data_IF_393895523806
#
_entry.id   IF_393895523806
#
_cell.length_a   1.000
_cell.length_b   1.000
_cell.length_c   1.000
_cell.angle_alpha   90.00
_cell.angle_beta   90.00
_cell.angle_gamma   90.00
#
_symmetry.space_group_name_H-M   'P 1'
#
loop_
_entity.id
_entity.type
_entity.pdbx_description
1 polymer ?
#
# COMPACT_ATOMS: atom_id res chain seq x y z
N UNK A 1 25.35 -66.36 8.32
CA UNK A 1 23.67 -66.83 8.18
C UNK A 1 22.90 -65.78 8.75
N UNK A 2 22.55 -64.60 7.38
CA UNK A 2 22.47 -64.94 5.83
C UNK A 2 22.65 -63.91 4.75
N UNK A 3 23.79 -64.42 4.09
CA UNK A 3 23.99 -63.38 2.97
C UNK A 3 22.82 -63.35 2.06
N UNK A 4 21.88 -62.74 1.27
CA UNK A 4 21.21 -62.50 0.15
C UNK A 4 22.16 -61.87 -1.28
N UNK A 5 22.33 -62.73 -2.24
CA UNK A 5 23.13 -62.85 -3.06
C UNK A 5 21.68 -62.29 -4.07
N UNK A 6 21.92 -61.21 -4.71
CA UNK A 6 20.71 -61.09 -6.22
C UNK A 6 21.66 -61.50 -7.37
N UNK A 7 21.54 -62.41 -7.75
CA UNK A 7 21.65 -63.07 -8.79
C UNK A 7 21.87 -62.18 -10.25
N UNK A 8 22.88 -62.01 -11.02
CA UNK A 8 22.64 -61.34 -12.19
C UNK A 8 22.13 -62.26 -13.25
N UNK A 9 20.60 -61.61 -13.92
CA UNK A 9 20.14 -62.39 -14.89
C UNK A 9 20.78 -61.08 -16.70
N UNK A 10 20.91 -61.73 -17.28
CA UNK A 10 21.65 -61.64 -18.34
C UNK A 10 21.05 -61.46 -19.47
N UNK A 11 21.28 -60.25 -20.21
CA UNK A 11 20.30 -59.94 -21.87
C UNK A 11 19.85 -58.78 -22.04
N UNK A 12 20.43 -57.71 -22.06
CA UNK A 12 19.63 -56.63 -22.97
C UNK A 12 20.73 -55.39 -22.92
N UNK A 13 21.15 -54.69 -24.42
CA UNK A 13 22.27 -53.87 -24.02
C UNK A 13 21.59 -52.46 -24.21
N UNK A 14 21.90 -51.63 -23.28
CA UNK A 14 21.20 -50.64 -23.09
C UNK A 14 21.51 -49.62 -24.18
N UNK A 15 20.51 -49.44 -25.10
CA UNK A 15 20.89 -48.19 -26.20
C UNK A 15 20.95 -46.91 -25.17
N UNK A 16 22.15 -45.83 -25.35
CA UNK A 16 22.28 -44.74 -25.18
C UNK A 16 21.27 -44.15 -24.40
N UNK A 17 21.34 -44.52 -22.24
CA UNK A 17 21.21 -44.07 -21.53
C UNK A 17 21.64 -42.32 -21.17
N UNK A 18 21.25 -41.48 -21.97
CA UNK A 18 21.60 -40.26 -21.28
C UNK A 18 21.91 -39.66 -19.73
N UNK A 19 22.81 -39.42 -19.41
CA UNK A 19 23.57 -39.50 -17.94
C UNK A 19 22.30 -38.63 -17.44
N UNK A 20 21.64 -38.48 -16.49
CA UNK A 20 21.23 -37.64 -15.42
C UNK A 20 22.33 -37.05 -14.41
N UNK A 21 22.60 -36.43 -14.47
CA UNK A 21 23.72 -36.35 -13.40
C UNK A 21 23.35 -34.77 -11.91
N UNK A 22 22.62 -35.47 -12.02
CA UNK A 22 21.88 -35.09 -10.14
C UNK A 22 22.87 -35.10 -8.99
N UNK A 23 23.95 -35.80 -9.18
CA UNK A 23 25.36 -36.25 -8.22
C UNK A 23 26.31 -35.83 -8.48
N UNK A 24 26.22 -34.69 -8.19
CA UNK A 24 27.91 -34.11 -8.24
C UNK A 24 28.02 -33.21 -6.85
N UNK A 25 29.00 -33.91 -6.13
CA UNK A 25 28.96 -33.75 -4.77
C UNK A 25 30.46 -32.87 -4.83
N UNK A 26 30.21 -31.51 -5.26
CA UNK A 26 31.53 -30.71 -4.57
C UNK A 26 31.95 -30.39 -3.50
N UNK A 27 32.64 -31.00 -3.34
CA UNK A 27 33.75 -30.67 -2.55
C UNK A 27 35.05 -30.18 -2.39
N UNK A 28 35.32 -28.88 -2.68
CA UNK A 28 36.41 -28.56 -2.49
C UNK A 28 37.69 -29.41 -2.25
N UNK A 29 38.84 -29.59 -2.86
CA UNK A 29 39.11 -29.39 -4.07
C UNK A 29 39.01 -30.26 -5.35
N UNK A 30 38.38 -30.98 -5.08
CA UNK A 30 37.95 -32.28 -6.22
C UNK A 30 36.90 -32.56 -6.32
N UNK A 31 37.04 -32.91 -7.82
CA UNK A 31 35.61 -32.98 -8.70
C UNK A 31 35.54 -34.35 -8.92
N UNK A 32 34.76 -35.54 -8.24
CA UNK A 32 34.19 -36.94 -8.30
C UNK A 32 33.24 -36.96 -9.58
N UNK A 33 33.82 -37.42 -10.54
CA UNK A 33 32.89 -37.75 -11.92
C UNK A 33 32.70 -39.69 -11.68
N UNK A 34 31.29 -39.80 -11.22
CA UNK A 34 30.71 -41.19 -11.88
C UNK A 34 30.76 -41.32 -13.38
N UNK A 35 32.06 -42.39 -13.88
CA UNK A 35 32.26 -42.28 -15.02
C UNK A 35 31.66 -44.04 -15.07
N UNK A 36 30.44 -44.47 -15.75
CA UNK A 36 29.74 -45.95 -15.77
C UNK A 36 30.74 -46.82 -15.13
N UNK A 37 30.64 -47.47 -13.87
CA UNK A 37 31.10 -48.89 -13.05
C UNK A 37 32.53 -48.56 -12.44
N UNK A 38 31.61 -48.05 -11.02
CA UNK A 38 32.59 -48.36 -10.01
C UNK A 38 33.79 -47.35 -9.62
N UNK A 39 33.74 -46.77 -10.50
CA UNK A 39 35.35 -45.42 -10.62
C UNK A 39 35.14 -44.14 -10.59
N UNK A 40 35.07 -43.40 -9.81
CA UNK A 40 35.05 -42.17 -9.38
C UNK A 40 36.31 -42.00 -10.00
N UNK A 41 36.17 -41.04 -11.50
CA UNK A 41 37.50 -40.32 -12.23
C UNK A 41 37.36 -38.92 -10.80
N UNK A 42 39.19 -38.37 -10.52
CA UNK A 42 39.08 -37.30 -9.42
C UNK A 42 39.37 -36.78 -10.29
N UNK A 43 38.72 -35.26 -10.79
CA UNK A 43 39.66 -34.47 -11.47
C UNK A 43 39.95 -33.24 -10.27
N UNK A 44 41.12 -32.72 -9.79
CA UNK A 44 41.75 -31.76 -9.11
C UNK A 44 41.67 -30.38 -9.94
N UNK A 45 41.39 -29.23 -9.32
CA UNK A 45 41.68 -28.02 -9.32
C UNK A 45 42.81 -27.47 -10.49
N UNK A 46 44.05 -28.18 -9.98
CA UNK A 46 45.14 -27.61 -10.92
C UNK A 46 44.85 -28.49 -12.12
N UNK A 47 44.27 -29.31 -12.54
CA UNK A 47 43.76 -29.99 -14.05
C UNK A 47 43.40 -28.60 -14.86
N UNK A 48 42.18 -28.15 -14.58
CA UNK A 48 41.60 -27.31 -15.05
C UNK A 48 41.98 -25.82 -15.60
N UNK A 49 43.67 -25.86 -14.75
CA UNK A 49 43.97 -24.28 -15.34
C UNK A 49 43.42 -22.93 -15.15
N UNK A 50 43.93 -22.25 -13.81
CA UNK A 50 43.24 -21.17 -14.12
C UNK A 50 41.88 -20.60 -13.43
N UNK A 51 40.72 -22.15 -13.27
CA UNK A 51 39.52 -22.21 -13.59
C UNK A 51 38.90 -21.54 -12.36
N UNK A 52 39.71 -21.51 -10.87
CA UNK A 52 39.37 -20.88 -9.91
C UNK A 52 38.21 -22.17 -9.42
N UNK A 53 37.47 -21.65 -8.06
CA UNK A 53 36.35 -22.31 -7.64
C UNK A 53 35.43 -22.48 -8.91
N UNK A 54 34.82 -24.07 -9.01
CA UNK A 54 34.23 -24.28 -9.73
C UNK A 54 32.39 -24.23 -9.66
N UNK A 55 31.75 -23.57 -10.45
CA UNK A 55 30.11 -23.40 -9.88
C UNK A 55 29.40 -24.42 -10.92
N UNK A 56 29.82 -24.45 -11.76
CA UNK A 56 28.54 -25.42 -12.76
C UNK A 56 29.46 -26.24 -13.58
N UNK A 57 29.06 -27.25 -13.86
CA UNK A 57 29.60 -28.66 -14.37
C UNK A 57 28.72 -29.02 -15.47
N UNK A 58 29.06 -29.15 -16.21
CA UNK A 58 28.12 -30.07 -17.64
C UNK A 58 28.46 -30.62 -18.46
N UNK A 59 28.50 -32.23 -18.23
CA UNK A 59 29.21 -33.50 -18.90
C UNK A 59 27.99 -33.40 -20.69
N UNK A 60 28.93 -33.69 -21.21
CA UNK A 60 28.45 -34.23 -22.97
C UNK A 60 29.03 -34.72 -23.35
N UNK A 61 29.38 -36.14 -24.11
CA UNK A 61 29.92 -36.73 -24.23
C UNK A 61 30.90 -37.11 -23.58
N UNK A 62 32.43 -36.96 -23.68
CA UNK A 62 33.66 -37.12 -23.27
C UNK A 62 34.19 -35.57 -22.68
N UNK A 63 33.10 -34.57 -22.91
CA UNK A 63 33.63 -33.01 -22.52
C UNK A 63 32.80 -32.75 -21.45
N UNK A 64 33.77 -32.21 -20.59
CA UNK A 64 33.05 -31.17 -19.46
C UNK A 64 32.72 -29.76 -20.20
N UNK A 65 31.77 -29.24 -19.74
CA UNK A 65 31.80 -27.76 -19.68
C UNK A 65 31.63 -27.17 -18.63
N UNK A 66 32.56 -26.20 -17.61
CA UNK A 66 33.04 -25.85 -16.88
C UNK A 66 32.55 -24.07 -16.90
N UNK A 67 32.34 -23.91 -16.18
CA UNK A 67 32.13 -22.45 -15.07
C UNK A 67 32.79 -22.15 -13.83
N UNK A 68 33.64 -21.43 -13.75
CA UNK A 68 34.53 -20.96 -12.88
C UNK A 68 34.70 -20.07 -12.57
N UNK A 69 35.44 -19.44 -11.51
CA UNK A 69 35.86 -17.95 -10.44
C UNK A 69 36.51 -16.85 -11.75
N UNK A 70 36.91 -17.26 -12.96
CA UNK A 70 37.65 -16.81 -13.43
C UNK A 70 37.50 -17.25 -15.37
N UNK A 71 37.11 -18.11 -15.38
CA UNK A 71 36.48 -18.27 -17.04
C UNK A 71 35.30 -19.45 -17.10
N UNK A 72 35.15 -19.58 -18.42
CA UNK A 72 34.53 -20.51 -18.67
C UNK A 72 35.33 -21.76 -19.65
N UNK A 73 35.34 -22.93 -19.47
CA UNK A 73 35.96 -23.48 -20.64
C UNK A 73 35.50 -24.75 -20.50
N UNK A 74 35.71 -25.41 -21.78
CA UNK A 74 35.53 -26.94 -22.47
C UNK A 74 36.99 -28.22 -22.08
N UNK A 75 36.36 -28.58 -21.36
CA UNK A 75 37.55 -29.83 -20.77
C UNK A 75 37.31 -31.07 -21.47
N UNK A 76 38.17 -31.93 -22.19
CA UNK A 76 38.12 -33.14 -22.13
C UNK A 76 38.16 -34.13 -20.84
N UNK A 77 37.66 -35.45 -21.24
CA UNK A 77 38.03 -36.08 -19.83
C UNK A 77 38.61 -37.14 -19.93
N UNK A 78 38.68 -37.59 -21.38
CA UNK A 78 39.46 -38.47 -21.61
C UNK A 78 41.30 -38.25 -21.99
N UNK A 79 41.38 -36.94 -22.20
CA UNK A 79 42.84 -36.40 -22.77
C UNK A 79 43.10 -35.34 -21.60
N UNK A 80 42.46 -35.38 -20.33
CA UNK A 80 42.39 -34.82 -19.34
C UNK A 80 43.14 -32.92 -19.53
N UNK A 81 42.57 -32.52 -20.68
CA UNK A 81 42.96 -31.47 -21.27
C UNK A 81 42.09 -30.10 -21.33
N UNK A 82 42.43 -28.95 -21.49
CA UNK A 82 41.09 -28.03 -21.60
C UNK A 82 41.41 -27.55 -23.40
N UNK A 83 39.86 -28.41 -23.92
CA UNK A 83 39.70 -28.10 -25.50
C UNK A 83 39.65 -26.66 -25.51
N UNK A 84 39.24 -25.53 -24.86
CA UNK A 84 38.63 -24.25 -25.37
C UNK A 84 38.39 -23.72 -24.21
N UNK A 85 38.86 -22.37 -24.55
CA UNK A 85 38.09 -21.26 -23.36
C UNK A 85 37.20 -20.17 -23.83
N UNK A 86 36.07 -20.49 -23.52
CA UNK A 86 34.89 -19.94 -24.17
C UNK A 86 35.01 -18.73 -23.52
N UNK A 87 35.23 -18.02 -22.23
CA UNK A 87 34.87 -16.58 -21.63
C UNK A 87 36.05 -16.39 -20.83
N UNK A 88 36.52 -15.42 -20.46
CA UNK A 88 37.73 -15.05 -19.89
C UNK A 88 37.17 -14.03 -18.82
N UNK A 89 37.07 -14.12 -17.64
CA UNK A 89 36.49 -13.38 -16.65
C UNK A 89 35.68 -14.22 -15.52
N UNK A 90 34.72 -13.35 -14.27
CA UNK A 90 33.67 -13.96 -13.43
C UNK A 90 32.64 -14.68 -13.99
N UNK A 91 32.72 -15.84 -14.23
CA UNK A 91 31.28 -16.95 -14.58
C UNK A 91 30.64 -17.46 -13.74
N UNK A 92 29.29 -16.98 -13.44
CA UNK A 92 28.61 -17.86 -12.13
C UNK A 92 27.91 -18.93 -12.45
N UNK A 93 27.76 -19.36 -14.10
CA UNK A 93 27.28 -20.43 -14.73
C UNK A 93 27.29 -20.63 -16.26
N UNK A 94 27.49 -21.64 -16.62
CA UNK A 94 27.86 -22.05 -18.31
C UNK A 94 26.52 -22.92 -18.56
N UNK A 95 26.02 -22.95 -19.41
CA UNK A 95 25.24 -24.02 -19.85
C UNK A 95 25.45 -23.96 -22.17
N UNK A 96 25.10 -25.41 -22.41
CA UNK A 96 24.79 -25.65 -23.88
C UNK A 96 23.64 -26.06 -24.15
N UNK A 97 23.02 -25.36 -25.09
CA UNK A 97 22.02 -25.77 -26.33
C UNK A 97 22.25 -25.95 -27.41
N UNK A 98 22.51 -27.20 -28.07
CA UNK A 98 22.69 -27.60 -29.74
C UNK A 98 23.85 -27.20 -29.56
N UNK A 99 24.43 -26.10 -30.82
CA UNK A 99 25.99 -25.66 -30.80
C UNK A 99 26.65 -24.55 -30.36
N UNK A 100 25.40 -24.15 -29.26
CA UNK A 100 25.61 -23.00 -28.50
C UNK A 100 25.99 -22.69 -27.22
N UNK A 101 26.84 -21.83 -26.84
CA UNK A 101 27.21 -22.14 -25.20
C UNK A 101 26.48 -20.80 -25.26
N UNK A 102 25.74 -20.85 -24.39
CA UNK A 102 25.43 -19.63 -23.28
C UNK A 102 26.45 -19.60 -21.81
N UNK A 103 26.80 -18.37 -21.03
CA UNK A 103 27.53 -18.44 -20.41
C UNK A 103 27.11 -16.94 -19.72
N UNK A 104 26.80 -17.70 -18.18
CA UNK A 104 26.16 -16.71 -17.06
C UNK A 104 27.79 -15.95 -16.31
N UNK A 105 27.18 -14.78 -16.47
CA UNK A 105 28.31 -13.82 -15.72
C UNK A 105 27.87 -12.88 -14.89
N UNK A 106 28.46 -12.23 -13.74
CA UNK A 106 27.78 -10.97 -12.62
C UNK A 106 27.52 -10.01 -13.40
N UNK A 107 27.80 -10.19 -15.07
CA UNK A 107 27.56 -8.73 -15.84
C UNK A 107 26.30 -8.75 -17.19
N UNK A 108 26.03 -10.08 -16.73
CA UNK A 108 24.70 -10.41 -17.65
C UNK A 108 25.20 -11.85 -18.22
N UNK A 109 24.23 -12.26 -19.63
CA UNK A 109 24.33 -13.05 -20.43
C UNK A 109 25.28 -12.79 -21.89
N UNK A 110 26.43 -13.98 -21.81
CA UNK A 110 26.87 -13.82 -23.06
C UNK A 110 26.33 -15.11 -23.82
N UNK A 111 26.77 -15.27 -24.79
CA UNK A 111 26.37 -16.57 -25.62
C UNK A 111 27.86 -16.60 -27.18
N UNK A 112 28.53 -17.78 -26.82
CA UNK A 112 29.38 -18.29 -27.91
C UNK A 112 28.53 -18.90 -29.21
N UNK A 113 28.40 -18.79 -30.13
CA UNK A 113 28.38 -19.41 -31.88
C UNK A 113 29.01 -20.09 -32.03
N UNK A 114 28.65 -21.01 -33.39
CA UNK A 114 29.47 -22.11 -33.75
C UNK A 114 30.60 -21.53 -34.44
N UNK A 115 30.79 -20.21 -35.24
CA UNK A 115 31.89 -19.49 -35.82
C UNK A 115 32.76 -18.90 -34.67
N UNK A 116 32.53 -19.13 -33.66
CA UNK A 116 33.63 -18.82 -32.18
C UNK A 116 33.33 -17.00 -31.75
N UNK A 117 32.12 -16.60 -32.65
CA UNK A 117 31.90 -15.35 -32.46
C UNK A 117 31.34 -14.96 -30.91
N UNK A 118 31.71 -14.32 -29.39
CA UNK A 118 30.89 -13.96 -28.37
C UNK A 118 30.44 -12.62 -28.45
N UNK A 119 29.07 -12.97 -28.00
CA UNK A 119 27.61 -11.63 -28.03
C UNK A 119 27.47 -11.56 -26.78
N UNK A 120 27.81 -9.94 -26.30
CA UNK A 120 26.77 -10.16 -25.18
C UNK A 120 25.55 -9.18 -25.39
N UNK A 121 24.57 -10.81 -24.76
CA UNK A 121 22.96 -10.92 -25.01
C UNK A 121 22.37 -9.43 -24.54
N UNK A 122 22.72 -9.01 -23.30
CA UNK A 122 22.58 -7.69 -22.67
C UNK A 122 22.45 -6.55 -23.55
N UNK A 123 23.33 -6.21 -24.74
CA UNK A 123 23.22 -5.48 -25.58
C UNK A 123 21.86 -5.38 -26.48
N UNK A 124 21.07 -6.83 -27.01
CA UNK A 124 19.79 -6.99 -27.85
C UNK A 124 18.71 -7.52 -26.87
N UNK A 125 18.93 -7.46 -25.53
CA UNK A 125 17.56 -7.77 -24.50
C UNK A 125 18.29 -6.92 -23.16
N UNK A 126 17.73 -5.88 -22.57
CA UNK A 126 17.90 -5.27 -21.55
C UNK A 126 17.90 -5.90 -20.25
N UNK A 127 16.62 -7.11 -20.89
CA UNK A 127 16.41 -7.97 -19.32
C UNK A 127 17.82 -9.29 -18.92
N UNK A 128 18.56 -9.03 -20.08
CA UNK A 128 19.73 -9.80 -19.56
C UNK A 128 21.40 -9.02 -19.60
N UNK A 129 21.44 -8.13 -18.67
CA UNK A 129 22.42 -7.28 -18.06
C UNK A 129 22.75 -7.21 -16.71
N UNK A 130 21.70 -8.04 -15.77
CA UNK A 130 21.95 -8.46 -14.23
C UNK A 130 22.61 -10.07 -14.43
N UNK A 131 23.53 -10.03 -13.37
CA UNK A 131 23.89 -10.70 -13.12
C UNK A 131 23.00 -12.61 -13.22
N UNK A 132 23.72 -13.53 -13.82
CA UNK A 132 23.06 -14.68 -14.52
C UNK A 132 23.10 -15.21 -13.13
N UNK A 133 22.09 -16.35 -12.19
CA UNK A 133 22.43 -16.98 -10.91
C UNK A 133 22.43 -18.44 -11.64
N UNK A 134 21.64 -19.00 -12.27
CA UNK A 134 21.21 -20.72 -13.12
C UNK A 134 20.67 -20.42 -14.53
N UNK A 135 21.09 -21.09 -15.34
CA UNK A 135 20.08 -21.63 -16.73
C UNK A 135 19.84 -22.80 -16.61
N UNK A 136 18.34 -23.04 -16.94
CA UNK A 136 18.26 -24.59 -17.56
C UNK A 136 17.22 -24.55 -18.24
N UNK A 137 17.43 -25.84 -19.09
CA UNK A 137 16.46 -26.07 -19.92
C UNK A 137 15.01 -26.58 -19.65
N UNK A 138 13.91 -25.97 -20.41
CA UNK A 138 12.99 -25.76 -20.02
C UNK A 138 12.13 -27.53 -21.30
N UNK A 139 10.69 -27.29 -21.09
CA UNK A 139 9.84 -27.45 -22.42
C UNK A 139 9.96 -27.15 -23.36
N UNK A 140 9.95 -27.18 -24.69
CA UNK A 140 9.78 -27.03 -26.44
C UNK A 140 11.18 -26.04 -26.57
N UNK A 141 12.54 -26.10 -25.49
CA UNK A 141 13.39 -25.95 -26.26
C UNK A 141 13.55 -24.42 -25.60
N UNK A 142 12.77 -24.09 -24.63
CA UNK A 142 13.09 -22.86 -24.21
C UNK A 142 13.74 -22.64 -22.58
N UNK A 143 15.16 -21.46 -22.45
CA UNK A 143 15.75 -21.55 -22.00
C UNK A 143 15.43 -20.83 -21.00
N UNK A 144 15.30 -21.33 -19.45
CA UNK A 144 15.15 -20.78 -18.47
C UNK A 144 16.11 -20.42 -17.99
N UNK A 145 16.61 -18.89 -17.20
CA UNK A 145 17.17 -18.20 -17.01
C UNK A 145 17.01 -17.45 -15.74
N UNK A 146 17.96 -17.72 -14.48
CA UNK A 146 17.94 -17.03 -12.96
C UNK A 146 18.64 -15.43 -13.49
N UNK A 147 17.99 -14.43 -12.26
CA UNK A 147 18.67 -13.52 -12.56
C UNK A 147 18.95 -13.39 -10.94
N UNK A 148 20.20 -12.04 -10.82
CA UNK A 148 20.23 -11.14 -9.42
C UNK A 148 19.55 -9.94 -9.97
N UNK A 149 18.64 -10.16 -9.80
CA UNK A 149 17.42 -8.60 -10.02
C UNK A 149 16.34 -8.06 -10.74
N UNK A 150 15.99 -9.40 -11.49
CA UNK A 150 15.49 -8.80 -12.92
C UNK A 150 14.64 -10.30 -13.30
N UNK A 151 13.96 -10.88 -12.08
CA UNK A 151 13.29 -11.99 -11.89
C UNK A 151 14.20 -13.39 -12.76
N UNK A 152 13.33 -13.85 -13.63
CA UNK A 152 13.36 -15.16 -14.42
C UNK A 152 12.93 -14.68 -16.10
N UNK A 153 13.86 -15.23 -17.01
CA UNK A 153 13.59 -15.13 -18.31
C UNK A 153 13.79 -16.65 -19.17
N UNK A 154 12.26 -16.58 -19.74
CA UNK A 154 12.17 -17.67 -20.50
C UNK A 154 12.67 -17.04 -21.99
N UNK A 155 13.60 -17.61 -22.52
CA UNK A 155 14.53 -17.46 -23.62
C UNK A 155 14.42 -18.39 -24.52
N UNK A 156 14.11 -17.87 -25.93
CA UNK A 156 13.99 -19.21 -27.41
C UNK A 156 13.86 -18.42 -28.20
N UNK A 157 14.85 -19.03 -29.13
CA UNK A 157 14.91 -18.49 -30.76
C UNK A 157 15.47 -17.03 -30.96
N UNK A 158 16.46 -16.60 -30.09
CA UNK A 158 16.53 -15.20 -29.99
C UNK A 158 15.94 -14.54 -28.97
N UNK A 159 14.90 -14.53 -28.62
CA UNK A 159 13.97 -13.82 -28.50
C UNK A 159 13.79 -14.30 -26.63
N UNK A 160 13.06 -12.62 -26.31
CA UNK A 160 12.73 -13.07 -24.43
C UNK A 160 11.50 -13.66 -24.93
N UNK A 161 10.70 -15.19 -24.49
CA UNK A 161 9.10 -15.12 -24.19
C UNK A 161 8.00 -15.04 -23.13
N UNK A 162 9.46 -14.95 -22.37
CA UNK A 162 8.49 -15.00 -21.09
C UNK A 162 9.67 -13.71 -19.88
N UNK A 163 8.58 -13.21 -18.97
CA UNK A 163 9.36 -12.44 -17.98
C UNK A 163 8.97 -12.87 -16.66
N UNK A 164 9.11 -13.29 -15.78
CA UNK A 164 8.18 -13.03 -14.23
C UNK A 164 9.37 -12.76 -13.41
N UNK A 165 8.98 -11.39 -12.80
CA UNK A 165 8.98 -10.34 -11.62
C UNK A 165 8.58 -10.45 -10.46
N UNK A 166 8.90 -10.16 -9.18
CA UNK A 166 7.62 -9.86 -8.14
C UNK A 166 6.87 -9.16 -8.18
N UNK A 167 6.60 -8.18 -9.17
CA UNK A 167 5.09 -7.64 -10.06
C UNK A 167 4.25 -8.82 -9.98
N UNK A 168 5.11 -9.79 -10.74
CA UNK A 168 4.11 -11.21 -11.24
C UNK A 168 3.76 -12.35 -10.24
N UNK A 169 3.99 -11.77 -9.12
CA UNK A 169 3.57 -13.24 -8.26
C UNK A 169 5.23 -13.65 -7.53
N UNK A 170 6.27 -13.48 -7.98
CA UNK A 170 7.18 -13.90 -7.27
C UNK A 170 7.49 -13.70 -5.66
N UNK A 171 8.28 -14.37 -4.95
CA UNK A 171 8.63 -13.60 -3.66
C UNK A 171 9.90 -12.46 -4.18
N UNK A 172 10.68 -12.73 -4.89
CA UNK A 172 11.58 -11.64 -4.79
C UNK A 172 12.26 -11.48 -6.68
N UNK A 173 12.71 -10.67 -6.97
CA UNK A 173 13.51 -10.55 -8.23
C UNK A 173 14.70 -11.10 -7.81
N UNK A 174 15.40 -11.51 -6.77
CA UNK A 174 17.08 -12.09 -6.92
C UNK A 174 16.47 -14.05 -6.38
N UNK A 175 16.71 -14.22 -8.20
CA UNK A 175 16.17 -15.34 -8.47
C UNK A 175 17.51 -16.00 -8.32
N UNK A 176 17.95 -17.13 -7.34
CA UNK A 176 18.99 -17.97 -7.23
C UNK A 176 19.31 -19.49 -7.70
N UNK A 177 18.44 -19.99 -7.69
CA UNK A 177 18.45 -21.17 -7.73
C UNK A 177 16.95 -21.60 -8.83
N UNK A 178 16.97 -22.81 -9.47
CA UNK A 178 15.41 -23.12 -10.43
C UNK A 178 15.71 -24.56 -10.60
N UNK A 179 14.93 -25.69 -10.38
CA UNK A 179 14.67 -27.02 -10.87
C UNK A 179 13.26 -27.22 -11.71
N UNK A 180 13.67 -27.55 -12.74
CA UNK A 180 12.49 -27.70 -13.91
C UNK A 180 11.94 -29.35 -13.64
N UNK A 181 11.14 -29.94 -13.71
CA UNK A 181 9.85 -30.60 -13.11
C UNK A 181 8.39 -30.79 -14.26
N UNK A 182 8.82 -31.75 -15.26
CA UNK A 182 7.70 -31.48 -16.29
C UNK A 182 7.12 -30.13 -16.45
N UNK A 183 5.99 -29.76 -16.33
CA UNK A 183 5.50 -28.53 -17.02
C UNK A 183 5.75 -27.61 -15.51
N UNK A 184 6.69 -27.73 -14.52
CA UNK A 184 6.20 -26.91 -13.21
C UNK A 184 8.02 -26.54 -12.94
N UNK A 185 8.33 -25.09 -13.20
CA UNK A 185 9.42 -24.67 -12.68
C UNK A 185 9.55 -24.31 -11.28
N UNK A 186 10.13 -24.53 -10.74
CA UNK A 186 10.37 -24.11 -8.95
C UNK A 186 11.49 -23.10 -9.25
N UNK A 187 11.67 -22.45 -8.34
CA UNK A 187 12.37 -21.21 -7.98
C UNK A 187 12.91 -20.73 -6.93
N UNK A 188 14.22 -20.83 -6.66
CA UNK A 188 14.41 -20.22 -5.22
C UNK A 188 14.91 -19.00 -5.45
N UNK A 189 14.32 -18.20 -4.26
CA UNK A 189 15.04 -16.84 -4.40
C UNK A 189 15.51 -16.35 -3.00
N UNK A 190 15.56 -15.28 -2.88
CA UNK A 190 16.02 -14.85 -1.49
C UNK A 190 14.96 -14.30 -0.54
N UNK A 191 13.53 -15.04 -0.84
CA UNK A 191 12.47 -14.23 0.20
C UNK A 191 11.28 -15.74 0.11
N UNK A 192 11.75 -16.63 -0.76
CA UNK A 192 11.02 -18.14 -0.39
C UNK A 192 11.42 -19.27 -2.21
N UNK A 193 10.76 -20.15 -1.98
CA UNK A 193 10.20 -20.90 -2.95
C UNK A 193 9.19 -20.23 -4.24
N UNK A 194 8.93 -20.56 -5.21
CA UNK A 194 8.32 -20.16 -6.14
C UNK A 194 7.81 -21.36 -7.05
N UNK A 195 6.99 -22.05 -7.06
CA UNK A 195 6.23 -23.00 -7.64
C UNK A 195 5.62 -22.28 -9.39
N UNK A 196 6.29 -22.09 -10.18
CA UNK A 196 5.72 -21.71 -11.64
C UNK A 196 4.99 -22.44 -12.03
N UNK A 197 3.58 -22.41 -12.95
CA UNK A 197 3.06 -23.16 -14.55
C UNK A 197 3.73 -22.92 -15.13
N UNK A 198 3.98 -23.61 -16.31
CA UNK A 198 4.47 -23.64 -17.91
C UNK A 198 3.96 -24.47 -18.43
N UNK A 199 2.77 -25.18 -18.35
CA UNK A 199 1.89 -25.76 -19.01
C UNK A 199 1.49 -24.32 -20.17
N UNK A 200 1.27 -23.53 -19.54
CA UNK A 200 0.36 -23.01 -20.96
C UNK A 200 0.92 -21.87 -21.77
N UNK A 201 0.66 -21.15 -22.06
CA UNK A 201 0.92 -20.01 -23.31
C UNK A 201 1.60 -18.93 -22.43
N UNK A 202 1.41 -18.80 -21.47
CA UNK A 202 1.70 -17.19 -20.38
C UNK A 202 2.36 -18.20 -18.98
N UNK A 203 3.54 -18.33 -18.04
CA UNK A 203 3.83 -19.01 -16.98
C UNK A 203 3.65 -18.05 -16.19
N UNK A 204 2.72 -18.01 -15.04
CA UNK A 204 2.62 -17.95 -13.73
C UNK A 204 2.79 -18.69 -12.85
N UNK A 205 2.79 -18.02 -11.56
CA UNK A 205 3.47 -18.04 -10.07
C UNK A 205 1.81 -19.05 -9.68
N UNK A 206 1.94 -20.18 -9.59
CA UNK A 206 1.20 -21.46 -9.09
C UNK A 206 0.96 -21.38 -7.25
N UNK A 207 2.46 -21.53 -6.85
CA UNK A 207 2.56 -21.68 -5.44
C UNK A 207 3.88 -20.85 -4.95
N UNK A 208 3.57 -20.67 -3.83
CA UNK A 208 4.45 -19.55 -3.23
C UNK A 208 5.32 -20.52 -1.64
N UNK A 209 6.15 -21.02 -1.19
CA UNK A 209 6.39 -21.79 0.11
C UNK A 209 7.28 -20.35 1.06
N UNK A 210 6.91 -19.96 2.07
CA UNK A 210 8.05 -19.17 2.96
C UNK A 210 8.29 -19.73 4.42
N UNK A 211 9.30 -19.17 5.47
CA UNK A 211 9.35 -19.38 6.58
C UNK A 211 8.26 -19.83 7.51
N UNK A 212 7.02 -19.04 7.12
CA UNK A 212 5.81 -18.89 7.52
C UNK A 212 4.77 -20.02 7.28
N UNK A 213 5.59 -21.18 6.28
CA UNK A 213 4.90 -22.23 5.78
C UNK A 213 5.50 -23.04 5.83
N UNK A 214 6.84 -23.24 6.60
CA UNK A 214 7.25 -24.32 7.47
C UNK A 214 8.98 -24.39 6.47
N UNK A 215 9.38 -23.59 6.01
CA UNK A 215 10.59 -23.72 5.39
C UNK A 215 11.79 -23.26 6.09
N UNK A 216 12.59 -23.85 6.66
CA UNK A 216 13.64 -23.41 7.60
C UNK A 216 14.63 -22.06 7.32
N UNK A 217 14.24 -21.52 6.02
CA UNK A 217 14.60 -20.20 5.68
C UNK A 217 14.25 -19.73 4.57
N UNK A 218 13.94 -18.75 4.36
CA UNK A 218 13.57 -17.88 2.93
C UNK A 218 14.59 -17.75 2.04
N UNK A 219 16.00 -18.12 2.03
CA UNK A 219 16.60 -17.97 1.55
C UNK A 219 17.02 -19.19 0.76
N UNK A 220 16.70 -19.35 -0.30
CA UNK A 220 16.84 -20.64 -1.04
C UNK A 220 17.89 -20.95 -1.72
N UNK A 221 19.06 -21.90 -1.30
CA UNK A 221 20.43 -21.89 -2.48
C UNK A 221 19.88 -23.77 -3.59
N UNK A 222 19.61 -24.10 -3.43
CA UNK A 222 19.28 -25.64 -4.01
C UNK A 222 17.42 -26.11 -3.96
N UNK A 223 17.48 -26.52 -5.13
CA UNK A 223 16.31 -27.41 -5.23
C UNK A 223 16.21 -28.81 -5.47
N UNK A 224 15.31 -29.78 -5.86
CA UNK A 224 15.56 -30.75 -6.19
C UNK A 224 14.16 -31.51 -5.93
N UNK A 225 13.49 -32.55 -6.81
CA UNK A 225 12.65 -32.79 -6.59
C UNK A 225 12.11 -34.30 -7.52
N UNK A 226 11.46 -35.53 -6.60
CA UNK A 226 11.40 -36.56 -6.72
C UNK A 226 9.93 -37.02 -6.86
N UNK A 227 9.57 -36.92 -7.40
CA UNK A 227 8.03 -37.10 -7.84
C UNK A 227 7.04 -36.03 -7.63
N UNK A 228 6.57 -36.23 -6.09
CA UNK A 228 5.67 -35.00 -5.24
C UNK A 228 6.62 -34.59 -4.08
N UNK A 229 7.93 -35.28 -3.70
CA UNK A 229 8.69 -34.48 -2.89
C UNK A 229 9.39 -33.49 -3.32
N UNK A 230 9.42 -32.35 -2.85
CA UNK A 230 10.27 -31.36 -2.85
C UNK A 230 10.73 -31.42 -1.37
N UNK A 231 12.28 -31.46 -2.52
CA UNK A 231 13.92 -31.08 -1.41
C UNK A 231 14.50 -29.41 -1.63
N UNK A 232 14.44 -28.77 -0.42
CA UNK A 232 14.95 -27.46 -0.29
C UNK A 232 16.15 -27.24 0.67
N UNK A 233 16.95 -26.90 -0.01
CA UNK A 233 18.49 -26.50 0.85
C UNK A 233 18.19 -25.18 0.66
N UNK A 234 18.09 -24.64 2.07
CA UNK A 234 17.72 -22.92 2.15
C UNK A 234 19.44 -22.71 3.00
N UNK A 235 19.27 -21.62 3.67
CA UNK A 235 20.28 -21.29 4.20
C UNK A 235 20.92 -21.80 5.90
N UNK A 236 19.83 -22.30 6.52
CA UNK A 236 19.81 -22.97 7.58
C UNK A 236 19.72 -24.48 7.59
N UNK A 237 19.50 -25.08 6.25
CA UNK A 237 19.38 -26.73 6.40
C UNK A 237 18.46 -27.03 5.33
N UNK A 238 17.99 -27.91 5.23
CA UNK A 238 17.16 -28.68 4.23
C UNK A 238 15.56 -28.47 4.79
N UNK A 239 14.27 -28.39 3.90
CA UNK A 239 13.49 -28.87 4.03
C UNK A 239 12.95 -29.88 3.22
N UNK A 240 11.65 -31.00 3.55
CA UNK A 240 11.54 -31.60 2.41
C UNK A 240 9.81 -31.80 2.89
N UNK A 241 9.41 -31.28 1.93
CA UNK A 241 7.65 -32.08 2.15
C UNK A 241 6.93 -32.13 0.85
N UNK A 242 6.08 -32.99 1.00
CA UNK A 242 5.29 -33.70 -0.01
C UNK A 242 4.06 -32.55 -0.42
N UNK A 243 3.75 -32.03 -1.85
CA UNK A 243 3.34 -31.16 -2.37
C UNK A 243 1.75 -30.78 -1.88
N UNK A 244 1.72 -32.95 -2.01
CA UNK A 244 0.26 -33.40 -2.19
C UNK A 244 -0.88 -33.44 -1.05
N UNK A 245 0.26 -32.95 0.21
CA UNK A 245 -0.19 -32.56 2.06
C UNK A 245 -0.07 -31.73 2.08
N UNK A 246 -0.51 -30.35 1.10
CA UNK A 246 -0.66 -28.94 1.29
C UNK A 246 -2.06 -28.61 0.80
N UNK A 247 -2.88 -28.62 2.01
CA UNK A 247 -4.24 -28.50 1.69
C UNK A 247 -4.40 -26.83 0.47
N UNK A 248 -4.94 -27.05 -0.72
CA UNK A 248 -5.15 -25.97 -1.55
C UNK A 248 -5.63 -25.46 -1.19
N UNK A 249 -7.15 -25.37 -0.36
CA UNK A 249 -7.87 -23.95 0.48
C UNK A 249 -8.16 -24.18 2.20
N UNK A 250 -7.82 -23.45 2.59
CA UNK A 250 -7.68 -23.59 4.34
C UNK A 250 -9.47 -22.58 4.67
N UNK A 251 -9.46 -22.47 5.60
CA UNK A 251 -10.76 -21.60 6.59
C UNK A 251 -9.63 -20.50 6.76
N UNK A 252 -10.57 -19.26 6.29
CA UNK A 252 -11.06 -17.86 7.55
C UNK A 252 -11.52 -17.86 8.10
N UNK A 253 -11.91 -17.39 8.99
CA UNK A 253 -12.67 -15.93 9.42
C UNK A 253 -12.46 -15.02 10.11
N UNK A 254 -13.00 -13.77 9.78
CA UNK A 254 -12.97 -12.96 10.78
C UNK A 254 -13.73 -12.59 12.24
N UNK A 255 -13.45 -11.98 13.16
CA UNK A 255 -13.84 -11.81 14.13
C UNK A 255 -13.27 -9.79 14.59
N UNK A 256 -14.27 -8.97 15.13
CA UNK A 256 -14.27 -7.78 15.76
C UNK A 256 -13.98 -8.22 16.85
N UNK A 257 -12.56 -7.68 17.38
CA UNK A 257 -11.77 -7.96 18.71
C UNK A 257 -12.34 -6.56 19.54
N UNK A 258 -12.06 -5.77 19.32
CA UNK A 258 -12.81 -4.47 20.07
C UNK A 258 -13.12 -3.51 19.41
N UNK A 259 -14.17 -2.49 19.32
CA UNK A 259 -14.38 -1.13 19.41
C UNK A 259 -14.11 0.14 20.04
N UNK A 260 -13.25 0.37 20.04
CA UNK A 260 -12.55 1.80 20.81
C UNK A 260 -13.34 3.14 20.42
N UNK A 261 -13.97 3.81 21.19
CA UNK A 261 -14.18 5.00 20.90
C UNK A 261 -13.80 6.06 21.60
N UNK A 262 -13.02 6.63 21.44
CA UNK A 262 -12.41 8.19 22.30
C UNK A 262 -11.45 7.48 22.77
N UNK A 263 -11.15 6.48 23.02
CA UNK A 263 -9.99 5.51 23.94
C UNK A 263 -10.46 4.34 25.07
N UNK A 264 -11.96 4.55 25.31
CA UNK A 264 -12.81 3.72 25.58
C UNK A 264 -12.77 2.70 24.90
N UNK A 265 -12.71 1.12 25.18
CA UNK A 265 -13.41 -0.08 24.77
C UNK A 265 -14.80 -0.82 24.80
N UNK A 266 -15.01 -0.48 24.09
CA UNK A 266 -16.59 -1.12 23.62
C UNK A 266 -16.65 -2.46 23.71
N UNK A 267 -17.27 -3.03 24.39
CA UNK A 267 -17.96 -4.69 24.23
C UNK A 267 -18.34 -5.17 22.80
N UNK A 268 -17.63 -5.71 21.78
CA UNK A 268 -18.14 -6.11 20.29
C UNK A 268 -19.42 -6.64 20.38
N UNK A 269 -20.73 -7.14 21.21
CA UNK A 269 -21.66 -7.55 20.89
C UNK A 269 -23.18 -6.46 20.08
N UNK A 270 -22.87 -5.47 20.71
CA UNK A 270 -24.06 -4.57 20.63
C UNK A 270 -24.23 -3.69 19.20
N UNK A 271 -25.36 -4.70 18.38
CA UNK A 271 -24.85 -4.57 16.87
C UNK A 271 -25.56 -3.22 16.20
N UNK A 272 -25.61 -2.21 17.60
CA UNK A 272 -26.33 -0.85 17.01
C UNK A 272 -25.36 -0.05 17.79
N UNK A 273 -24.54 0.91 18.08
CA UNK A 273 -24.32 1.14 18.97
C UNK A 273 -24.41 2.82 18.24
N UNK A 274 -25.36 3.43 18.92
CA UNK A 274 -25.35 4.98 19.08
C UNK A 274 -24.38 5.68 19.72
N UNK A 275 -23.61 6.43 19.21
CA UNK A 275 -22.55 7.19 19.03
C UNK A 275 -23.25 8.64 19.60
N UNK A 276 -22.38 9.57 20.68
CA UNK A 276 -22.45 11.12 21.14
C UNK A 276 -21.48 11.32 20.05
N UNK A 277 -22.05 12.62 19.33
CA UNK A 277 -21.22 13.39 18.18
C UNK A 277 -19.97 13.51 18.89
N UNK A 278 -18.84 13.82 20.29
CA UNK A 278 -18.13 13.57 20.56
C UNK A 278 -17.28 13.16 20.43
N UNK A 279 -17.81 11.82 20.12
CA UNK A 279 -17.52 10.50 20.08
C UNK A 279 -16.67 9.93 18.67
N UNK A 280 -16.29 10.77 17.76
CA UNK A 280 -16.10 10.51 16.22
C UNK A 280 -14.64 10.11 16.11
N UNK A 281 -13.55 9.77 17.17
CA UNK A 281 -12.48 8.95 16.85
C UNK A 281 -12.69 7.07 17.29
N UNK A 282 -12.82 6.48 15.92
CA UNK A 282 -13.11 4.99 16.25
C UNK A 282 -11.89 3.94 15.79
N UNK A 283 -11.83 2.81 16.63
CA UNK A 283 -10.78 2.58 16.15
C UNK A 283 -11.48 0.51 16.18
N UNK A 284 -11.12 0.10 14.94
CA UNK A 284 -11.69 -1.39 14.90
C UNK A 284 -10.30 -2.50 14.80
N UNK A 285 -10.20 -3.28 16.06
CA UNK A 285 -9.54 -3.94 16.38
C UNK A 285 -9.85 -5.33 15.71
N UNK A 286 -9.19 -5.69 14.87
CA UNK A 286 -9.45 -7.69 13.94
C UNK A 286 -8.58 -8.08 14.27
N UNK A 287 -9.55 -9.47 14.33
CA UNK A 287 -8.82 -10.79 14.45
C UNK A 287 -8.82 -11.31 13.14
N UNK A 288 -8.16 -11.96 12.14
CA UNK A 288 -8.26 -12.74 10.82
C UNK A 288 -8.13 -14.44 11.83
N UNK A 289 -8.97 -15.17 11.20
CA UNK A 289 -8.29 -16.39 11.96
C UNK A 289 -7.93 -17.51 10.70
N UNK A 290 -6.89 -17.80 10.59
CA UNK A 290 -6.39 -19.01 9.57
C UNK A 290 -4.87 -19.19 9.43
N UNK A 291 -5.05 -20.21 10.69
CA UNK A 291 -3.51 -20.56 11.07
C UNK A 291 -2.74 -21.62 9.85
N UNK A 292 -3.34 -21.90 8.79
CA UNK A 292 -2.21 -22.29 7.69
C UNK A 292 -1.86 -21.18 6.79
N UNK A 293 -1.84 -19.54 7.26
CA UNK A 293 -1.44 -18.51 6.77
C UNK A 293 -0.30 -17.89 7.70
N UNK A 294 -0.19 -18.22 8.25
CA UNK A 294 1.03 -18.10 9.45
C UNK A 294 0.40 -16.13 9.66
N UNK A 295 -0.68 -15.94 10.03
CA UNK A 295 -0.59 -14.13 9.62
C UNK A 295 -0.78 -13.32 8.40
N UNK A 296 -0.51 -14.35 7.08
CA UNK A 296 -0.93 -13.73 5.87
C UNK A 296 -2.18 -13.39 5.44
N UNK A 297 -3.05 -12.60 6.16
CA UNK A 297 -4.02 -12.37 5.62
C UNK A 297 -4.09 -10.84 5.46
N UNK A 298 -5.32 -10.84 4.16
CA UNK A 298 -5.33 -9.45 3.84
C UNK A 298 -6.89 -9.01 4.14
N UNK A 299 -7.26 -8.06 4.57
CA UNK A 299 -8.26 -7.75 4.79
C UNK A 299 -8.84 -6.67 3.86
N UNK A 300 -10.21 -6.83 3.16
CA UNK A 300 -11.33 -5.56 2.64
C UNK A 300 -12.03 -5.51 3.19
N UNK A 301 -12.06 -4.32 3.11
CA UNK A 301 -13.18 -3.40 4.34
C UNK A 301 -13.69 -2.15 3.35
N UNK A 302 -14.58 -1.50 3.73
CA UNK A 302 -14.96 -0.43 3.62
C UNK A 302 -16.73 0.23 4.65
N UNK A 303 -16.76 1.83 4.92
CA UNK A 303 -17.31 2.32 5.48
C UNK A 303 -18.48 2.56 4.69
N UNK A 304 -19.49 2.02 4.65
CA UNK A 304 -20.69 2.45 4.00
C UNK A 304 -21.01 3.79 5.00
N UNK A 305 -21.61 5.34 3.91
CA UNK A 305 -22.07 6.04 5.05
C UNK A 305 -20.85 7.54 4.57
N UNK A 306 -19.63 6.63 4.71
CA UNK A 306 -18.12 7.73 4.31
C UNK A 306 -17.78 7.60 2.73
N UNK A 307 -17.80 6.51 2.07
CA UNK A 307 -17.36 5.94 1.04
C UNK A 307 -17.91 4.74 0.56
N UNK A 308 -17.99 4.63 -0.71
CA UNK A 308 -18.39 3.58 -1.40
C UNK A 308 -17.30 2.49 -2.08
N UNK A 309 -16.04 2.96 -2.00
CA UNK A 309 -15.28 2.06 -2.85
C UNK A 309 -14.31 1.39 -1.32
N UNK A 310 -13.98 -0.03 -1.97
CA UNK A 310 -13.40 -1.26 -1.33
C UNK A 310 -11.51 -0.59 -0.68
N UNK A 311 -11.66 -0.78 0.23
CA UNK A 311 -10.49 -0.32 0.80
C UNK A 311 -9.23 -2.11 0.73
N UNK A 312 -8.00 -1.98 1.06
CA UNK A 312 -7.16 -3.02 1.22
C UNK A 312 -6.21 -2.86 2.44
N UNK A 313 -6.26 -3.74 3.18
CA UNK A 313 -4.86 -3.68 4.10
C UNK A 313 -4.28 -4.92 4.77
N UNK A 314 -3.09 -5.01 5.11
CA UNK A 314 -3.20 -5.86 5.93
C UNK A 314 -2.40 -5.82 7.51
N UNK A 315 -3.20 -4.38 8.12
CA UNK A 315 -2.95 -4.21 9.60
C UNK A 315 -4.20 -4.41 9.73
N UNK A 316 -3.96 -5.09 11.41
CA UNK A 316 -5.23 -5.35 11.94
C UNK A 316 -5.66 -4.24 12.98
N UNK A 317 -5.94 -3.05 12.54
CA UNK A 317 -6.57 -1.98 13.19
C UNK A 317 -7.10 -1.15 12.21
N UNK A 318 -8.12 -0.85 12.15
CA UNK A 318 -8.66 0.09 11.50
C UNK A 318 -9.14 1.22 11.98
N UNK A 319 -8.77 2.65 11.97
CA UNK A 319 -8.80 3.63 12.70
C UNK A 319 -9.57 4.67 11.76
N UNK A 320 -10.66 5.32 12.47
CA UNK A 320 -11.21 6.48 11.53
C UNK A 320 -11.16 7.68 12.74
N UNK A 321 -10.54 8.65 12.35
CA UNK A 321 -9.51 9.69 13.31
C UNK A 321 -10.96 10.41 13.57
N UNK A 322 -11.99 10.86 12.61
CA UNK A 322 -12.80 11.78 12.59
C UNK A 322 -14.24 11.41 11.61
N UNK A 323 -14.97 10.68 12.04
CA UNK A 323 -16.15 10.95 11.21
C UNK A 323 -17.30 11.92 11.45
N UNK A 324 -18.18 12.52 10.62
CA UNK A 324 -19.16 12.92 10.69
C UNK A 324 -20.26 12.32 11.34
N UNK A 325 -21.21 13.38 11.73
CA UNK A 325 -22.76 12.47 12.31
C UNK A 325 -23.49 11.81 10.93
N UNK A 326 -24.10 10.84 10.89
CA UNK A 326 -24.48 10.08 10.33
C UNK A 326 -24.63 8.44 10.38
N UNK A 327 -25.14 7.36 9.81
CA UNK A 327 -25.23 5.84 10.32
C UNK A 327 -23.96 5.61 9.17
N UNK A 328 -23.66 4.42 9.92
CA UNK A 328 -22.21 3.76 9.08
C UNK A 328 -22.04 2.29 9.29
N UNK A 329 -21.75 1.85 8.15
CA UNK A 329 -21.87 0.36 8.18
C UNK A 329 -20.46 -0.16 7.83
N UNK A 330 -19.26 -0.83 8.39
CA UNK A 330 -18.21 -1.24 8.11
C UNK A 330 -18.67 -2.58 7.52
N UNK A 331 -18.25 -2.84 6.77
CA UNK A 331 -18.25 -4.25 6.13
C UNK A 331 -17.01 -4.29 5.52
N UNK A 332 -16.23 -5.90 6.36
CA UNK A 332 -15.26 -6.65 6.24
C UNK A 332 -14.94 -7.73 6.04
N UNK A 333 -14.21 -8.15 5.29
CA UNK A 333 -13.73 -9.66 5.10
C UNK A 333 -12.38 -9.94 4.73
N UNK A 334 -11.92 -11.54 5.52
CA UNK A 334 -10.42 -11.71 5.35
C UNK A 334 -10.59 -12.15 4.00
N UNK A 335 -9.10 -12.36 3.37
CA UNK A 335 -9.01 -13.16 2.36
C UNK A 335 -7.26 -13.57 2.94
N UNK A 336 -7.21 -15.14 3.08
CA UNK A 336 -5.78 -15.59 3.27
C UNK A 336 -5.02 -15.98 1.99
N UNK A 337 -3.81 -16.43 2.49
CA UNK A 337 -2.69 -16.89 1.23
C UNK A 337 -3.33 -17.81 0.38
N UNK A 338 -4.23 -18.88 -0.03
CA UNK A 338 -4.93 -19.38 -0.66
C UNK A 338 -5.67 -18.83 -1.59
N UNK A 339 -6.08 -17.73 -1.17
CA UNK A 339 -7.44 -16.68 -1.77
C UNK A 339 -8.72 -17.35 -1.56
N UNK A 340 -8.49 -17.94 -0.53
CA UNK A 340 -10.82 -18.28 0.47
C UNK A 340 -10.71 -17.14 1.33
N UNK A 341 -11.97 -16.51 1.06
CA UNK A 341 -12.97 -15.45 1.84
C UNK A 341 -12.87 -16.13 2.90
N UNK A 342 -13.42 -15.04 3.81
CA UNK A 342 -14.33 -15.30 4.73
C UNK A 342 -15.53 -14.50 4.62
N UNK A 343 -16.67 -15.11 5.91
CA UNK A 343 -17.99 -14.39 5.50
C UNK A 343 -17.49 -13.16 5.66
N UNK A 344 -18.64 -11.85 5.59
CA UNK A 344 -18.24 -10.62 5.60
C UNK A 344 -18.65 -10.36 6.92
N UNK A 345 -18.13 -10.06 7.41
CA UNK A 345 -18.68 -9.34 8.66
C UNK A 345 -19.29 -7.79 8.52
N UNK A 346 -20.66 -7.59 9.10
CA UNK A 346 -21.13 -6.41 8.82
C UNK A 346 -21.21 -5.83 10.54
N UNK A 347 -20.92 -4.50 10.78
CA UNK A 347 -21.13 -3.76 12.31
C UNK A 347 -21.44 -2.09 11.67
N UNK A 348 -23.28 -2.22 12.08
CA UNK A 348 -23.57 -0.83 11.87
C UNK A 348 -23.87 0.16 12.60
N UNK A 349 -23.03 1.09 12.93
CA UNK A 349 -23.51 2.30 14.11
C UNK A 349 -23.74 3.32 13.96
N UNK A 350 -24.11 4.70 14.54
CA UNK A 350 -24.80 5.70 14.55
C UNK A 350 -24.07 6.67 15.39
N UNK A 351 -23.43 7.96 14.30
CA UNK A 351 -23.43 8.99 14.95
C UNK A 351 -24.15 10.54 15.43
N UNK A 352 -24.80 10.15 16.38
CA UNK A 352 -25.47 11.33 16.86
C UNK A 352 -25.76 12.75 16.03
N UNK A 353 -26.01 13.40 15.57
CA UNK A 353 -26.20 14.89 15.18
C UNK A 353 -25.97 15.73 16.34
N UNK A 354 -24.83 16.93 16.08
CA UNK A 354 -24.60 17.86 16.77
C UNK A 354 -25.66 18.83 17.43
N UNK A 355 -25.84 19.60 18.18
CA UNK A 355 -27.24 20.17 18.44
C UNK A 355 -27.00 21.45 17.36
N UNK A 356 -26.08 21.67 17.15
CA UNK A 356 -25.84 22.79 16.32
C UNK A 356 -26.08 22.39 14.90
N UNK A 357 -25.99 21.38 14.63
CA UNK A 357 -26.51 20.40 12.98
C UNK A 357 -27.66 20.76 12.71
N UNK A 358 -28.69 20.53 13.91
CA UNK A 358 -30.24 20.41 14.03
C UNK A 358 -30.51 21.48 13.93
N UNK A 359 -31.87 21.73 12.83
CA UNK A 359 -32.74 22.70 12.73
C UNK A 359 -32.49 24.17 13.28
N UNK A 360 -33.60 23.50 14.09
CA UNK A 360 -34.30 23.84 16.12
C UNK A 360 -32.63 24.76 16.28
N UNK A 361 -31.93 24.44 16.49
CA UNK A 361 -30.63 25.08 16.86
C UNK A 361 -30.13 26.38 16.11
N UNK A 362 -30.54 26.30 14.61
CA UNK A 362 -30.20 27.52 13.61
C UNK A 362 -31.15 27.93 13.45
N UNK A 363 -32.11 27.62 13.48
CA UNK A 363 -33.32 28.38 13.87
C UNK A 363 -33.60 29.62 15.29
N UNK A 364 -32.86 28.56 16.06
CA UNK A 364 -33.31 29.53 17.13
C UNK A 364 -31.63 30.57 17.32
N UNK A 365 -30.61 30.40 16.91
CA UNK A 365 -28.90 30.93 16.28
C UNK A 365 -29.62 32.31 15.35
N UNK A 366 -30.63 32.07 14.70
CA UNK A 366 -30.93 33.61 13.86
C UNK A 366 -32.51 34.60 14.56
N UNK A 367 -32.66 33.47 15.37
CA UNK A 367 -34.20 34.49 16.14
C UNK A 367 -33.03 35.37 17.06
N UNK A 368 -32.19 35.11 17.52
CA UNK A 368 -31.05 35.54 18.76
C UNK A 368 -30.10 36.69 17.99
N UNK A 369 -30.05 35.95 16.92
CA UNK A 369 -29.27 37.58 16.26
C UNK A 369 -30.31 38.43 15.46
N UNK A 370 -31.65 38.06 15.03
CA UNK A 370 -32.31 38.86 14.63
C UNK A 370 -32.99 40.14 15.89
N UNK A 371 -33.52 39.40 17.18
CA UNK A 371 -32.96 40.28 18.41
C UNK A 371 -32.02 41.03 18.48
N UNK A 372 -30.70 40.68 18.62
CA UNK A 372 -29.46 41.53 18.79
C UNK A 372 -29.91 42.77 18.14
N UNK A 373 -30.13 42.19 16.56
CA UNK A 373 -29.98 43.57 15.28
C UNK A 373 -30.90 44.58 16.02
N UNK A 374 -31.94 43.76 16.14
CA UNK A 374 -33.56 44.26 16.86
C UNK A 374 -33.60 45.15 17.81
N UNK A 375 -32.41 45.32 18.89
CA UNK A 375 -32.01 45.49 19.52
C UNK A 375 -31.57 46.53 19.67
N UNK A 376 -30.49 46.27 19.03
CA UNK A 376 -29.18 47.50 18.26
C UNK A 376 -29.71 48.49 17.87
N UNK A 377 -31.00 48.18 16.91
CA UNK A 377 -31.49 49.31 16.40
C UNK A 377 -32.25 50.04 17.21
N UNK A 378 -33.40 49.61 17.72
CA UNK A 378 -34.00 50.01 19.22
C UNK A 378 -33.08 50.91 19.89
N UNK A 379 -32.09 50.28 20.35
CA UNK A 379 -31.03 51.04 21.20
C UNK A 379 -30.51 52.69 20.48
N UNK A 380 -30.22 52.49 19.18
CA UNK A 380 -29.38 53.62 18.10
C UNK A 380 -30.90 54.62 17.98
N UNK A 381 -32.42 54.05 17.75
CA UNK A 381 -33.69 54.88 17.31
C UNK A 381 -33.55 55.64 18.91
N UNK A 382 -33.63 55.31 19.65
CA UNK A 382 -33.38 55.84 21.38
C UNK A 382 -32.57 56.32 21.27
N UNK A 383 -31.37 56.27 21.59
CA UNK A 383 -30.20 57.39 21.54
C UNK A 383 -30.43 58.90 20.49
N UNK A 384 -31.05 58.17 19.72
CA UNK A 384 -31.38 58.94 18.15
C UNK A 384 -32.53 60.79 18.95
N UNK A 385 -33.57 59.68 18.87
CA UNK A 385 -34.69 60.46 19.73
C UNK A 385 -34.53 60.84 21.25
N UNK A 386 -33.58 60.28 21.82
CA UNK A 386 -33.36 61.34 23.08
C UNK A 386 -32.14 62.17 22.63
N UNK A 387 -31.42 62.58 21.86
CA UNK A 387 -30.69 63.83 20.93
C UNK A 387 -31.81 64.44 20.90
N UNK A 388 -33.06 64.46 19.76
CA UNK A 388 -33.72 64.86 19.29
C UNK A 388 -34.98 65.90 20.14
N UNK A 389 -35.11 64.99 20.81
CA UNK A 389 -35.95 65.47 22.63
C UNK A 389 -35.43 66.52 23.26
N UNK A 390 -33.97 66.76 23.40
CA UNK A 390 -33.19 67.85 24.08
C UNK A 390 -32.49 68.44 23.05
N UNK A 391 -32.53 68.80 21.85
CA UNK A 391 -33.04 69.97 21.00
C UNK A 391 -34.20 70.41 20.61
N UNK A 392 -35.09 69.79 20.98
CA UNK A 392 -36.48 70.27 20.70
C UNK A 392 -36.53 70.93 21.95
N UNK A 393 -36.32 70.21 22.89
CA UNK A 393 -36.42 71.54 24.30
C UNK A 393 -35.71 72.44 24.84
N UNK A 394 -34.31 72.23 24.14
CA UNK A 394 -33.53 73.79 24.42
C UNK A 394 -33.74 74.52 23.06
N UNK A 395 -34.82 74.39 22.10
CA UNK A 395 -35.48 75.19 21.52
C UNK A 395 -36.50 75.84 21.77
N UNK A 396 -37.12 75.31 22.01
CA UNK A 396 -38.16 75.44 23.72
C UNK A 396 -38.24 76.59 24.43
N UNK A 397 -36.96 76.34 25.20
CA UNK A 397 -36.66 77.09 25.90
C UNK A 397 -35.70 78.56 25.76
N UNK A 398 -35.55 78.49 24.60
CA UNK A 398 -35.03 79.19 23.80
C UNK A 398 -36.50 80.56 23.12
N UNK A 399 -37.32 79.76 22.10
CA UNK A 399 -38.45 80.78 22.30
C UNK A 399 -38.96 81.42 23.23
N UNK A 400 -39.07 80.69 24.53
CA UNK A 400 -40.05 81.50 26.11
C UNK A 400 -38.72 82.38 26.40
N UNK A 401 -37.67 82.44 26.33
CA UNK A 401 -36.59 83.14 26.30
C UNK A 401 -36.60 84.54 25.91
N UNK A 402 -37.18 84.27 24.13
CA UNK A 402 -37.42 85.53 23.53
C UNK A 402 -38.57 86.19 24.01
N UNK A 403 -39.88 85.12 23.98
CA UNK A 403 -41.00 85.71 24.11
C UNK A 403 -41.33 86.28 25.72
N UNK A 404 -40.27 86.06 26.85
CA UNK A 404 -39.61 86.90 28.11
C UNK A 404 -39.38 88.11 27.96
N UNK A 405 -38.13 88.29 26.87
CA UNK A 405 -37.62 89.38 26.80
C UNK A 405 -38.07 90.43 25.92
N UNK A 406 -39.40 89.82 24.84
CA UNK A 406 -40.13 90.84 24.37
C UNK A 406 -41.02 91.98 25.17
N UNK A 407 -41.91 90.43 26.22
CA UNK A 407 -42.58 91.36 27.22
C UNK A 407 -41.86 92.12 28.04
N UNK A 408 -40.67 91.90 27.96
CA UNK A 408 -39.33 92.80 29.33
C UNK A 408 -39.44 94.47 28.69
N UNK A 409 -39.30 94.45 27.30
CA UNK A 409 -39.71 95.78 26.54
C UNK A 409 -40.75 96.49 26.80
N UNK A 410 -41.88 96.10 27.12
CA UNK A 410 -43.22 96.18 27.43
C UNK A 410 -42.99 96.93 28.61
N UNK A 411 -42.91 98.16 29.28
CA UNK A 411 -42.41 99.00 30.24
C UNK A 411 -43.77 98.80 30.96
N UNK A 412 -43.68 98.02 32.03
CA UNK A 412 -45.28 97.14 33.06
C UNK A 412 -46.04 98.36 33.99
N UNK A 413 -44.79 99.15 34.32
CA UNK A 413 -45.39 100.85 34.73
C UNK A 413 -46.06 101.71 33.94
N UNK A 414 -45.64 101.42 33.25
CA UNK A 414 -46.48 102.59 31.91
C UNK A 414 -48.11 102.26 31.76
N UNK A 415 -47.68 100.83 31.15
CA UNK A 415 -48.99 100.14 30.91
C UNK A 415 -50.26 100.42 31.98
N UNK A 416 -49.56 100.15 33.33
CA UNK A 416 -50.72 100.05 34.57
C UNK A 416 -50.89 101.74 34.77
N UNK A 417 -50.36 102.41 34.77
CA UNK A 417 -50.37 104.24 35.24
C UNK A 417 -51.73 104.21 34.13
N UNK A 418 -51.30 103.96 32.52
CA UNK A 418 -52.33 104.31 31.33
C UNK A 418 -53.71 103.87 31.86
N UNK A 419 -54.10 102.53 32.44
CA UNK A 419 -55.03 102.16 32.48
C UNK A 419 -55.70 102.57 33.55
N UNK A 420 -54.79 103.02 34.76
CA UNK A 420 -55.53 103.21 36.37
C UNK A 420 -55.92 104.94 35.69
N UNK A 421 -55.45 105.56 34.60
CA UNK A 421 -55.92 106.81 34.20
C UNK A 421 -56.99 106.87 33.69
N UNK A 422 -57.13 106.07 32.57
CA UNK A 422 -58.56 105.76 31.87
C UNK A 422 -59.48 105.57 32.87
N UNK A 423 -59.40 104.52 33.72
CA UNK A 423 -59.95 103.87 34.42
C UNK A 423 -60.55 105.06 35.64
N UNK A 424 -59.86 105.91 36.00
CA UNK A 424 -60.38 107.21 36.69
C UNK A 424 -61.22 108.33 36.03
N UNK A 425 -60.41 108.44 34.60
CA UNK A 425 -61.48 109.11 33.77
C UNK A 425 -62.89 108.56 33.95
N UNK A 426 -63.00 107.56 33.57
CA UNK A 426 -64.62 106.70 33.16
C UNK A 426 -65.40 106.77 34.27
N UNK A 427 -64.62 106.87 35.99
CA UNK A 427 -65.46 106.89 37.00
C UNK A 427 -66.16 108.16 37.52
N UNK A 428 -64.89 109.29 37.02
CA UNK A 428 -65.67 110.75 37.54
C UNK A 428 -67.07 111.66 36.29
N UNK A 429 -67.75 110.22 35.63
CA UNK A 429 -68.42 110.52 34.64
C UNK A 429 -68.05 111.62 33.34
N UNK A 430 -66.97 112.04 33.27
CA UNK A 430 -66.63 112.69 31.97
C UNK A 430 -66.30 111.84 30.55
N UNK A 431 -67.56 111.16 30.40
CA UNK A 431 -67.11 110.46 29.19
C UNK A 431 -66.66 110.64 28.27
N UNK A 432 -66.11 112.19 28.04
CA UNK A 432 -65.85 112.97 26.51
C UNK A 432 -64.51 112.90 26.36
N UNK A 433 -64.04 113.10 28.07
CA UNK A 433 -62.23 112.79 28.01
C UNK A 433 -61.81 111.79 28.14
N UNK A 434 -62.29 110.67 28.51
CA UNK A 434 -61.99 109.35 28.82
C UNK A 434 -61.57 108.72 27.63
N UNK A 435 -62.48 108.92 26.43
CA UNK A 435 -62.34 108.27 25.16
C UNK A 435 -61.05 109.12 24.17
N UNK A 436 -60.69 110.30 24.41
CA UNK A 436 -59.72 110.88 24.14
C UNK A 436 -58.30 110.46 24.17
N UNK A 437 -58.39 109.57 25.40
CA UNK A 437 -56.94 109.54 25.50
C UNK A 437 -56.68 107.86 25.60
N UNK A 438 -58.04 107.19 25.22
CA UNK A 438 -57.74 105.61 24.61
C UNK A 438 -57.24 105.88 23.05
N UNK A 439 -57.39 107.25 22.26
CA UNK A 439 -57.06 107.10 20.81
C UNK A 439 -55.74 107.30 20.92
N UNK A 440 -55.60 107.95 22.15
CA UNK A 440 -53.98 108.74 22.01
C UNK A 440 -53.04 107.55 22.02
N UNK A 441 -53.79 106.30 22.66
CA UNK A 441 -53.07 105.07 23.35
C UNK A 441 -52.80 104.13 22.18
N UNK A 442 -54.05 104.16 21.28
CA UNK A 442 -53.82 103.41 20.13
C UNK A 442 -53.21 104.01 18.77
N UNK A 443 -53.05 105.13 18.79
CA UNK A 443 -52.21 105.72 17.77
C UNK A 443 -50.38 105.36 18.11
#
# INVERSE_FOLDING_TARGET
MESTDFSRDSGQKPQSAGIDLQHLALRNPEMYINIAGSDFLRLGQNEFGGLGSIKTAHIFNDTLLLAGSSCAKLFSINEKETLETLYTGRTTCAFRQKDVYYIGTVYGLYRKLPDKTIQFMGKYHPNLTSQISQMIQGKDDILWISTYGQGIIGFKDNKVVAVLEKKNGLTSDICRCMHFDGNSLWIGTDKGLNKVNTAGRIPYVEAVYRETDGLNSDIINCIYTSGKVIYVGTAMGMTVFDETRIPARTFCDIKLNSVIVSGQEKSGSDSAAVLPHDDNNIRFGLSGISFLSGGDLTFKYRLSGLNQRWATTRENVLAYPSLPSGSYELQIFCINKFGDRSRMLVYAFVIEKSMWEEWWFRIGLLIILASAIGFTVRFIVRRSQAKEKQKLSAQHQLMKLEQMALQMQLNPHFIFNSIATIKQYYNVGSLITGNKLVDMFAS
#
